data_IF_369051531629
#
_entry.id   IF_369051531629
#
_cell.length_a   1.000
_cell.length_b   1.000
_cell.length_c   1.000
_cell.angle_alpha   90.00
_cell.angle_beta   90.00
_cell.angle_gamma   90.00
#
_symmetry.space_group_name_H-M   'P 1'
#
loop_
_entity.id
_entity.type
_entity.pdbx_description
1 polymer ?
#
# COMPACT_ATOMS: atom_id res chain seq x y z
N UNK A 1 -4.96 -5.82 -19.32
CA UNK A 1 -3.77 -7.03 -18.89
C UNK A 1 -3.70 -6.54 -17.50
N UNK A 2 -3.90 -7.91 -16.95
CA UNK A 2 -3.11 -7.87 -15.45
C UNK A 2 -1.89 -8.75 -16.03
N UNK A 3 -1.18 -8.38 -15.00
CA UNK A 3 0.54 -8.28 -15.38
C UNK A 3 0.36 -10.09 -14.43
N UNK A 4 0.17 -9.97 -13.90
CA UNK A 4 0.22 -11.40 -12.25
C UNK A 4 -1.50 -11.65 -12.25
N UNK A 5 -1.55 -13.40 -12.00
CA UNK A 5 -2.79 -13.94 -12.00
C UNK A 5 -2.94 -14.11 -10.27
N UNK A 6 -2.02 -14.07 -9.48
CA UNK A 6 -2.03 -13.92 -8.21
C UNK A 6 -0.78 -13.17 -7.20
N UNK A 7 -1.18 -13.43 -6.23
CA UNK A 7 -0.33 -12.75 -4.87
C UNK A 7 1.14 -13.67 -5.13
N UNK A 8 0.97 -14.91 -5.31
CA UNK A 8 2.36 -15.92 -5.53
C UNK A 8 3.45 -15.45 -6.13
N UNK A 9 2.52 -15.14 -7.59
CA UNK A 9 3.86 -14.92 -8.74
C UNK A 9 4.26 -13.61 -8.46
N UNK A 10 3.34 -12.82 -8.09
CA UNK A 10 3.84 -10.84 -7.68
C UNK A 10 5.42 -11.39 -6.90
N UNK A 11 4.99 -11.95 -5.57
CA UNK A 11 6.00 -12.63 -4.77
C UNK A 11 7.18 -12.99 -5.12
N UNK A 12 6.62 -14.28 -5.93
CA UNK A 12 8.08 -14.96 -6.84
C UNK A 12 8.77 -13.89 -7.77
N UNK A 13 8.28 -12.80 -8.53
CA UNK A 13 8.80 -11.85 -9.81
C UNK A 13 9.61 -10.67 -8.72
N UNK A 14 8.82 -10.40 -7.60
CA UNK A 14 9.44 -9.25 -6.58
C UNK A 14 10.87 -9.70 -5.30
N UNK A 15 10.13 -11.29 -4.72
CA UNK A 15 10.96 -11.10 -3.56
C UNK A 15 9.70 -10.87 -2.53
N UNK A 16 9.00 -11.59 -1.92
CA UNK A 16 8.00 -10.97 -0.19
C UNK A 16 8.82 -10.37 0.49
N UNK A 17 9.50 -10.27 0.73
CA UNK A 17 10.54 -8.81 1.44
C UNK A 17 10.47 -7.56 1.08
N UNK A 18 10.29 -7.65 -0.61
CA UNK A 18 10.28 -6.50 -1.23
C UNK A 18 9.00 -6.22 -1.41
N UNK A 19 7.61 -6.71 -0.72
CA UNK A 19 6.72 -6.52 -1.34
C UNK A 19 6.15 -5.43 0.17
N UNK A 20 5.33 -4.67 0.31
CA UNK A 20 4.88 -4.08 1.67
C UNK A 20 3.60 -3.83 1.71
N UNK A 21 2.31 -4.48 2.19
CA UNK A 21 0.90 -4.35 2.29
C UNK A 21 0.71 -3.14 2.94
N UNK A 22 -0.49 -2.75 2.16
CA UNK A 22 -0.73 -1.34 2.86
C UNK A 22 -2.44 -1.48 2.77
N UNK A 23 -3.07 -1.09 3.98
CA UNK A 23 -4.54 -1.34 4.04
C UNK A 23 -4.99 -0.26 4.13
N UNK A 24 -4.71 0.92 4.73
CA UNK A 24 -4.83 2.62 5.11
C UNK A 24 -5.22 2.81 3.45
N UNK A 25 -6.62 2.60 3.76
CA UNK A 25 -7.07 3.77 1.90
C UNK A 25 -6.86 5.26 1.85
N UNK A 26 -6.55 5.59 3.40
CA UNK A 26 -5.74 7.33 3.13
C UNK A 26 -4.44 6.57 2.51
N UNK A 27 -3.47 6.03 3.20
CA UNK A 27 -2.66 5.86 2.75
C UNK A 27 -2.00 5.39 0.87
N UNK A 28 -2.50 4.92 0.70
CA UNK A 28 -3.09 4.40 -0.85
C UNK A 28 -3.53 5.33 -1.75
N UNK A 29 -4.36 5.96 -1.46
CA UNK A 29 -4.91 7.46 -2.01
C UNK A 29 -3.69 8.61 -2.21
N UNK A 30 -2.94 8.53 -1.08
CA UNK A 30 -2.00 8.98 -0.99
C UNK A 30 -0.66 8.93 -1.87
N UNK A 31 -0.45 7.73 -1.98
CA UNK A 31 0.96 6.87 -2.55
C UNK A 31 0.46 7.55 -4.36
N UNK A 32 -0.94 6.79 -4.21
CA UNK A 32 -1.39 6.89 -5.92
C UNK A 32 -1.03 8.42 -5.88
N UNK A 33 -2.07 9.22 -5.66
CA UNK A 33 -2.13 10.87 -6.00
C UNK A 33 -1.17 11.69 -6.07
N UNK A 34 -0.21 11.85 -5.06
CA UNK A 34 1.32 12.37 -4.20
C UNK A 34 2.49 12.06 -4.89
N UNK A 35 2.95 10.68 -5.56
CA UNK A 35 3.79 9.71 -5.95
C UNK A 35 3.23 9.01 -7.22
N UNK A 36 2.03 8.99 -7.43
CA UNK A 36 1.90 8.44 -8.69
C UNK A 36 2.22 6.67 -8.47
N UNK A 37 2.49 6.32 -7.15
CA UNK A 37 2.57 4.64 -7.07
C UNK A 37 1.69 4.12 -7.46
N UNK A 38 1.71 3.15 -8.67
CA UNK A 38 0.89 1.96 -8.31
C UNK A 38 1.10 0.46 -7.69
N UNK A 39 0.44 0.25 -7.10
CA UNK A 39 0.38 -1.23 -5.97
C UNK A 39 0.52 -2.60 -7.36
N UNK A 40 1.69 -3.10 -6.97
CA UNK A 40 2.13 -4.91 -7.47
C UNK A 40 0.72 -5.79 -7.85
N UNK A 41 -0.12 -5.57 -6.37
CA UNK A 41 -1.25 -5.90 -6.36
C UNK A 41 -2.10 -5.64 -5.61
N UNK A 42 -3.41 -5.73 -5.94
CA UNK A 42 -4.46 -5.07 -4.94
C UNK A 42 -5.59 -6.67 -4.92
N UNK A 43 -6.03 -6.99 -3.49
CA UNK A 43 -6.77 -8.29 -3.18
C UNK A 43 -7.25 -7.50 -1.66
N UNK A 44 -8.48 -8.69 -1.35
CA UNK A 44 -9.03 -8.29 -0.14
C UNK A 44 -8.32 -8.95 0.96
N UNK A 45 -8.08 -7.60 2.11
CA UNK A 45 -7.08 -8.18 2.96
C UNK A 45 -7.53 -9.49 3.63
N UNK A 46 -6.88 -10.01 4.14
CA UNK A 46 -7.11 -11.49 5.14
C UNK A 46 -6.80 -11.31 6.47
N UNK A 47 -6.07 -10.24 7.09
CA UNK A 47 -6.25 -9.61 8.20
C UNK A 47 -7.10 -8.84 8.84
N UNK A 48 -7.53 -7.61 7.54
CA UNK A 48 -8.74 -6.71 7.77
C UNK A 48 -9.35 -6.96 6.95
N UNK A 49 -10.36 -7.61 7.70
CA UNK A 49 -11.74 -8.03 7.06
C UNK A 49 -12.94 -6.74 6.59
N UNK A 50 -13.08 -7.00 5.22
CA UNK A 50 -14.07 -5.83 4.32
C UNK A 50 -12.63 -5.04 4.00
N UNK A 51 -11.63 -4.66 4.61
CA UNK A 51 -10.67 -3.91 3.57
C UNK A 51 -9.63 -4.67 2.48
N UNK A 52 -9.24 -3.32 1.36
CA UNK A 52 -8.56 -3.88 0.65
C UNK A 52 -6.84 -4.01 0.66
N UNK A 53 -6.36 -4.77 0.31
CA UNK A 53 -4.60 -4.64 0.68
C UNK A 53 -4.32 -4.60 -0.50
N UNK A 54 -3.19 -3.30 -0.55
CA UNK A 54 -2.34 -2.98 -1.85
C UNK A 54 -0.79 -3.34 -1.59
N UNK A 55 -0.65 -4.22 -2.94
CA UNK A 55 1.15 -4.67 -1.91
C UNK A 55 2.22 -4.04 -3.45
N UNK A 56 2.58 -2.75 -2.77
CA UNK A 56 4.17 -1.97 -2.88
C UNK A 56 5.11 -2.57 -3.49
N UNK A 57 6.10 -2.27 -4.22
CA UNK A 57 8.29 -2.54 -3.68
C UNK A 57 8.26 -1.22 -2.83
N UNK A 58 9.31 -2.20 -1.82
CA UNK A 58 9.14 -1.46 -0.08
C UNK A 58 10.60 -0.16 -1.13
N UNK A 59 11.33 -0.12 -2.23
CA UNK A 59 11.99 0.64 -3.06
C UNK A 59 11.73 1.77 -3.57
N UNK A 60 10.40 1.45 -3.95
CA UNK A 60 9.29 2.73 -4.75
C UNK A 60 8.53 3.55 -3.39
N UNK A 61 8.11 3.09 -2.09
CA UNK A 61 7.62 3.78 -1.09
C UNK A 61 8.28 4.33 0.18
N UNK A 62 9.79 4.27 -0.22
CA UNK A 62 10.56 4.98 1.25
C UNK A 62 10.29 6.32 1.33
N UNK A 63 10.25 6.73 0.14
CA UNK A 63 10.11 8.64 0.21
C UNK A 63 8.60 8.33 0.92
N UNK A 64 7.84 7.99 -0.21
CA UNK A 64 6.08 8.13 -0.18
C UNK A 64 5.87 8.16 1.38
N UNK A 65 6.36 7.18 2.00
CA UNK A 65 6.30 6.34 3.85
C UNK A 65 6.78 7.40 4.41
N UNK A 66 7.78 8.15 4.10
CA UNK A 66 8.36 9.27 5.06
C UNK A 66 6.88 10.06 4.81
N UNK A 67 7.26 10.90 3.83
CA UNK A 67 5.94 11.97 3.97
C UNK A 67 4.86 11.30 4.61
N UNK A 68 4.11 10.26 4.16
CA UNK A 68 2.95 9.90 5.02
C UNK A 68 3.05 9.83 6.45
N UNK A 69 3.98 9.71 6.86
CA UNK A 69 3.81 9.77 8.32
C UNK A 69 4.26 10.91 8.94
N UNK A 70 4.39 12.00 7.83
CA UNK A 70 4.45 13.07 8.72
C UNK A 70 3.34 14.17 8.47
N UNK A 71 2.49 13.59 7.59
CA UNK A 71 1.33 14.18 7.33
C UNK A 71 0.00 13.26 7.49
N UNK A 72 -0.02 12.17 8.01
CA UNK A 72 -0.84 11.50 8.36
C UNK A 72 -1.77 11.76 9.57
N UNK A 73 -3.09 12.19 9.65
CA UNK A 73 -4.25 12.19 10.81
C UNK A 73 -3.73 11.42 12.54
N UNK A 74 -3.01 12.32 13.28
CA UNK A 74 -2.96 11.78 14.43
C UNK A 74 -4.45 11.56 15.12
N UNK A 75 -4.29 9.89 15.37
CA UNK A 75 -5.55 9.54 16.24
C UNK A 75 -5.87 10.52 17.47
N UNK A 76 -6.38 11.80 17.94
CA UNK A 76 -5.92 12.47 19.19
C UNK A 76 -6.76 14.02 18.72
N UNK A 77 -7.16 14.54 17.44
CA UNK A 77 -7.47 15.99 17.24
C UNK A 77 -9.31 15.41 16.85
N UNK A 78 -10.21 14.40 17.62
CA UNK A 78 -11.59 14.88 17.58
C UNK A 78 -11.96 16.27 17.99
N UNK A 79 -12.15 16.95 17.45
CA UNK A 79 -12.55 18.83 17.49
C UNK A 79 -13.48 19.15 16.52
N UNK A 80 -14.45 18.20 17.36
CA UNK A 80 -16.26 18.45 16.79
C UNK A 80 -16.93 18.31 17.28
#
# INVERSE_FOLDING_TARGET
MKLFSSLKEVAECYGMENLVPVTNLQQILFYVRRFGLQPKWIDESTENKGHIVCYYLKQETCLAYKKWKDNRPQSGETSL
#
